data_IF_157869504728
#
_entry.id   IF_157869504728
#
_cell.length_a   1.000
_cell.length_b   1.000
_cell.length_c   1.000
_cell.angle_alpha   90.00
_cell.angle_beta   90.00
_cell.angle_gamma   90.00
#
_symmetry.space_group_name_H-M   'P 1'
#
loop_
_entity.id
_entity.type
_entity.pdbx_description
1 polymer ?
#
# COMPACT_ATOMS: atom_id res chain seq x y z
N UNK A 1 10.28 -15.50 47.85
CA UNK A 1 9.93 -16.05 47.14
C UNK A 1 9.04 -14.90 46.21
N UNK A 2 8.22 -14.46 47.04
CA UNK A 2 7.40 -12.94 47.28
C UNK A 2 8.18 -11.70 45.77
N UNK A 3 9.75 -11.06 46.64
CA UNK A 3 9.70 -10.38 45.79
C UNK A 3 10.23 -10.47 44.42
N UNK A 4 9.89 -11.33 43.42
CA UNK A 4 10.94 -11.82 42.34
C UNK A 4 9.44 -11.97 41.01
N UNK A 5 7.99 -12.05 42.17
CA UNK A 5 6.95 -11.70 41.58
C UNK A 5 6.49 -10.33 41.55
N UNK A 6 7.20 -9.17 42.10
CA UNK A 6 6.97 -8.02 41.78
C UNK A 6 7.76 -7.45 41.14
N UNK A 7 9.31 -8.06 40.83
CA UNK A 7 9.97 -7.20 40.23
C UNK A 7 9.31 -7.79 38.48
N UNK A 8 9.11 -9.05 38.37
CA UNK A 8 8.75 -9.62 37.22
C UNK A 8 7.21 -9.06 36.38
N UNK A 9 6.15 -8.05 37.50
CA UNK A 9 5.43 -7.43 36.95
C UNK A 9 5.50 -6.15 36.86
N UNK A 10 6.03 -5.40 37.50
CA UNK A 10 7.37 -4.05 36.89
C UNK A 10 7.75 -4.00 35.48
N UNK A 11 8.59 -5.08 35.49
CA UNK A 11 9.42 -5.29 34.26
C UNK A 11 8.38 -5.26 32.84
N UNK A 12 7.46 -6.09 33.36
CA UNK A 12 6.11 -6.59 32.18
C UNK A 12 5.34 -5.26 31.84
N UNK A 13 4.91 -4.53 33.09
CA UNK A 13 4.51 -3.02 33.24
C UNK A 13 5.62 -2.32 32.08
N UNK A 14 6.77 -2.09 32.39
CA UNK A 14 7.69 -1.43 31.41
C UNK A 14 7.89 -1.93 30.67
N UNK A 15 7.86 -3.04 29.85
CA UNK A 15 7.91 -3.78 28.95
C UNK A 15 6.88 -3.24 27.98
N UNK A 16 5.56 -2.76 28.68
CA UNK A 16 4.47 -2.74 27.72
C UNK A 16 4.06 -1.24 27.34
N UNK A 17 5.23 -0.28 28.91
CA UNK A 17 5.46 1.03 28.20
C UNK A 17 6.20 1.49 27.26
N UNK A 18 7.40 0.64 26.95
CA UNK A 18 8.28 0.25 25.82
C UNK A 18 7.87 0.12 24.41
N UNK A 19 6.57 -0.50 24.31
CA UNK A 19 6.46 -0.29 22.74
C UNK A 19 6.20 0.87 22.02
N UNK A 20 6.91 0.65 21.03
CA UNK A 20 6.63 2.00 20.23
C UNK A 20 5.34 2.06 19.30
N UNK A 21 4.63 3.30 19.19
CA UNK A 21 3.57 3.65 18.73
C UNK A 21 3.68 3.67 16.85
N UNK A 22 2.72 2.76 16.72
CA UNK A 22 2.42 2.53 15.48
C UNK A 22 2.94 3.48 13.93
N UNK A 23 2.82 4.51 14.73
CA UNK A 23 3.28 5.84 13.94
C UNK A 23 5.12 5.72 13.73
N UNK A 24 5.72 5.65 14.53
CA UNK A 24 6.91 5.41 15.05
C UNK A 24 7.86 4.05 13.92
N UNK A 25 7.10 3.34 13.88
CA UNK A 25 6.99 1.61 13.05
C UNK A 25 7.42 1.91 11.83
N UNK A 26 6.56 3.77 10.95
CA UNK A 26 6.35 3.72 9.77
C UNK A 26 7.87 4.99 9.56
N UNK A 27 8.79 4.66 9.04
CA UNK A 27 9.90 5.27 7.95
C UNK A 27 8.86 6.41 7.40
N UNK A 28 10.11 7.75 7.12
CA UNK A 28 9.26 8.96 6.73
C UNK A 28 9.10 9.01 5.10
N UNK A 29 9.81 7.90 4.25
CA UNK A 29 9.71 7.79 3.26
C UNK A 29 8.17 7.27 3.11
N UNK A 30 7.60 6.09 4.05
CA UNK A 30 6.84 5.38 3.96
C UNK A 30 5.16 5.87 4.11
N UNK A 31 5.30 6.67 4.98
CA UNK A 31 4.28 8.28 5.10
C UNK A 31 4.11 8.83 4.07
N UNK A 32 5.32 9.78 3.40
CA UNK A 32 4.97 10.06 2.17
C UNK A 32 4.65 9.39 0.71
N UNK A 33 5.01 8.16 0.47
CA UNK A 33 4.20 7.37 -0.04
C UNK A 33 2.66 7.55 0.29
N UNK A 34 2.36 7.14 1.55
CA UNK A 34 1.25 6.64 1.78
C UNK A 34 0.30 8.17 1.41
N UNK A 35 0.90 8.77 1.59
CA UNK A 35 0.28 10.41 1.53
C UNK A 35 -0.03 10.33 0.12
N UNK A 36 0.64 9.79 -0.53
CA UNK A 36 0.54 10.04 -2.01
C UNK A 36 -0.56 9.57 -2.74
N UNK A 37 -0.31 8.24 -2.60
CA UNK A 37 -1.68 6.83 -2.69
C UNK A 37 -3.36 7.63 -2.00
N UNK A 38 -3.10 8.00 -0.85
CA UNK A 38 -4.52 8.28 -0.86
C UNK A 38 -4.56 9.24 -1.65
N UNK A 39 -3.61 10.59 -1.96
CA UNK A 39 -4.17 11.43 -2.60
C UNK A 39 -4.95 10.98 -4.31
N UNK A 40 -4.01 9.79 -4.81
CA UNK A 40 -4.27 9.89 -6.37
C UNK A 40 -5.49 8.58 -6.01
N UNK A 41 -5.80 7.67 -4.86
CA UNK A 41 -6.61 7.19 -4.76
C UNK A 41 -8.53 7.67 -4.69
N UNK A 42 -8.24 8.51 -3.98
CA UNK A 42 -8.85 9.31 -4.13
C UNK A 42 -9.40 10.63 -5.54
N UNK A 43 -8.53 11.10 -6.32
CA UNK A 43 -8.05 11.24 -7.98
C UNK A 43 -8.89 10.32 -8.54
N UNK A 44 -8.81 8.76 -8.41
CA UNK A 44 -8.97 7.66 -8.69
C UNK A 44 -10.63 7.61 -9.04
N UNK A 45 -11.29 7.48 -7.63
CA UNK A 45 -12.26 7.35 -7.40
C UNK A 45 -13.39 8.52 -8.00
N UNK A 46 -12.89 9.50 -8.07
CA UNK A 46 -13.94 10.50 -8.80
C UNK A 46 -13.13 11.17 -9.80
N UNK A 47 -12.04 10.73 -10.78
CA UNK A 47 -11.94 10.93 -12.22
C UNK A 47 -12.54 9.74 -13.06
N UNK A 48 -12.97 8.65 -12.44
CA UNK A 48 -13.64 7.67 -13.07
C UNK A 48 -15.06 7.97 -13.45
N UNK A 49 -15.80 8.47 -12.39
CA UNK A 49 -17.20 9.14 -12.43
C UNK A 49 -17.11 10.38 -13.71
N UNK A 50 -16.50 10.80 -13.06
CA UNK A 50 -15.94 12.10 -13.89
C UNK A 50 -16.05 12.43 -15.25
N UNK A 51 -15.49 11.40 -15.68
CA UNK A 51 -14.92 10.89 -17.21
C UNK A 51 -16.13 10.70 -18.19
N UNK A 52 -17.20 9.89 -17.11
CA UNK A 52 -18.92 9.89 -17.72
C UNK A 52 -19.94 10.88 -17.96
N UNK A 53 -19.43 12.19 -17.17
CA UNK A 53 -19.78 13.17 -16.95
C UNK A 53 -19.24 14.52 -18.58
N UNK A 54 -18.06 14.40 -18.36
CA UNK A 54 -17.15 15.07 -19.41
C UNK A 54 -16.75 14.09 -20.99
N UNK A 55 -17.24 13.26 -21.14
CA UNK A 55 -17.29 12.75 -22.02
C UNK A 55 -15.64 12.69 -22.80
N UNK A 56 -14.60 12.68 -21.79
CA UNK A 56 -13.41 12.59 -21.58
C UNK A 56 -12.75 11.35 -21.79
N UNK A 57 -12.07 11.11 -22.15
CA UNK A 57 -11.00 9.81 -22.22
C UNK A 57 -9.55 9.95 -22.37
N UNK A 58 -9.47 10.51 -20.80
CA UNK A 58 -8.47 10.59 -20.51
C UNK A 58 -7.33 8.98 -20.06
N UNK A 59 -6.31 9.18 -20.78
CA UNK A 59 -4.65 7.71 -20.61
C UNK A 59 -4.72 7.93 -18.79
N UNK A 60 -5.64 6.43 -18.69
CA UNK A 60 -4.67 6.52 -17.20
C UNK A 60 -3.76 4.99 -17.28
N UNK A 61 -2.96 5.20 -16.19
CA UNK A 61 -2.01 3.95 -16.44
C UNK A 61 -1.18 3.92 -14.84
N UNK A 62 -0.71 2.42 -14.52
CA UNK A 62 -0.19 2.32 -13.42
C UNK A 62 0.16 0.43 -13.63
N UNK A 63 1.17 0.62 -13.10
CA UNK A 63 2.12 -0.86 -13.20
C UNK A 63 2.09 -1.01 -14.74
N UNK A 64 2.16 -0.13 -15.45
CA UNK A 64 2.48 -0.51 -17.14
C UNK A 64 1.17 -0.94 -17.82
N UNK A 65 0.18 -1.07 -16.99
CA UNK A 65 -1.32 -1.27 -17.39
C UNK A 65 -1.60 0.05 -17.88
N UNK A 66 -2.33 0.66 -19.22
CA UNK A 66 -3.01 1.49 -19.74
C UNK A 66 -4.05 1.53 -20.50
N UNK A 67 -5.02 2.29 -20.06
CA UNK A 67 -6.02 2.64 -21.12
C UNK A 67 -6.51 4.00 -21.07
N UNK A 68 -7.15 4.23 -22.52
CA UNK A 68 -7.68 5.46 -22.62
C UNK A 68 -9.07 5.19 -22.95
N UNK A 69 -9.51 4.03 -23.09
CA UNK A 69 -11.12 3.82 -23.08
C UNK A 69 -11.73 3.44 -21.62
N UNK A 70 -12.70 4.19 -21.34
CA UNK A 70 -13.49 4.60 -20.15
C UNK A 70 -14.26 3.18 -19.73
N UNK A 71 -14.79 2.71 -20.94
CA UNK A 71 -15.25 1.66 -20.98
C UNK A 71 -14.96 -0.17 -20.87
N UNK A 72 -13.18 -0.03 -21.51
CA UNK A 72 -12.29 -1.01 -20.77
C UNK A 72 -12.52 -1.38 -19.54
N UNK A 73 -12.65 -2.99 -19.57
CA UNK A 73 -12.15 -3.36 -18.33
C UNK A 73 -11.08 -3.39 -17.94
N UNK A 74 -10.20 -3.06 -18.23
CA UNK A 74 -8.88 -2.53 -18.12
C UNK A 74 -9.11 -1.46 -17.45
N UNK A 75 -9.24 -0.20 -17.91
CA UNK A 75 -9.48 0.93 -17.17
C UNK A 75 -10.32 0.50 -15.65
N UNK A 76 -11.03 -0.14 -15.90
CA UNK A 76 -11.90 -0.56 -14.51
C UNK A 76 -10.69 -0.97 -13.35
N UNK A 77 -10.31 -2.56 -13.41
CA UNK A 77 -9.02 -2.68 -13.28
C UNK A 77 -7.86 -1.63 -12.47
N UNK A 78 -7.75 -0.81 -13.46
CA UNK A 78 -6.66 0.49 -12.86
C UNK A 78 -7.15 1.41 -11.89
N UNK A 79 -8.87 1.49 -11.95
CA UNK A 79 -9.27 2.27 -10.68
C UNK A 79 -9.69 1.58 -9.45
N UNK A 80 -9.78 0.46 -9.64
CA UNK A 80 -9.58 -0.66 -8.42
C UNK A 80 -8.45 -1.05 -8.10
N UNK A 81 -7.49 -0.99 -8.25
CA UNK A 81 -5.87 -0.65 -8.13
C UNK A 81 -5.42 0.18 -7.75
N UNK A 82 -5.99 1.64 -8.24
CA UNK A 82 -6.00 3.15 -7.31
C UNK A 82 -6.49 3.03 -6.01
N UNK A 83 -7.34 2.61 -6.03
CA UNK A 83 -8.67 2.34 -4.27
C UNK A 83 -8.06 1.94 -3.51
N UNK A 84 -7.77 0.74 -4.08
CA UNK A 84 -7.04 -0.27 -2.67
C UNK A 84 -5.97 0.02 -2.59
N UNK A 85 -4.83 1.18 -3.16
CA UNK A 85 -4.23 1.46 -3.01
C UNK A 85 -4.66 2.77 -1.58
N UNK A 86 -5.29 3.54 -2.58
CA UNK A 86 -5.38 5.02 -1.53
C UNK A 86 -6.11 3.99 0.02
N UNK A 87 -6.86 3.19 -0.03
CA UNK A 87 -7.34 2.41 1.21
C UNK A 87 -6.59 1.83 1.81
N UNK A 88 -5.29 1.07 1.45
CA UNK A 88 -4.07 0.32 2.05
C UNK A 88 -3.34 1.45 3.08
N UNK A 89 -3.18 2.82 2.30
CA UNK A 89 -2.54 4.24 2.44
C UNK A 89 -2.70 4.54 3.48
N UNK A 90 -4.73 4.62 3.23
CA UNK A 90 -5.00 5.85 4.32
C UNK A 90 -5.32 4.70 5.59
N UNK A 91 -4.96 3.38 6.05
CA UNK A 91 -5.09 2.41 6.85
C UNK A 91 -3.78 3.03 7.73
N UNK A 92 -2.57 2.98 6.68
CA UNK A 92 -1.58 2.81 7.10
C UNK A 92 -0.80 4.56 7.82
N UNK A 93 -1.81 4.98 7.40
CA UNK A 93 -1.54 6.38 8.11
C UNK A 93 -2.36 6.53 9.22
N UNK A 94 -3.23 6.19 9.39
CA UNK A 94 -4.33 6.40 10.11
C UNK A 94 -4.37 5.36 11.56
N UNK A 95 -3.04 4.09 11.16
CA UNK A 95 -2.46 3.70 12.64
C UNK A 95 -3.73 2.41 12.58
N UNK A 96 -4.50 1.70 11.60
CA UNK A 96 -5.38 0.75 11.56
C UNK A 96 -5.15 -0.40 11.71
N UNK A 97 -5.34 -1.41 12.50
CA UNK A 97 -5.05 -2.67 12.79
C UNK A 97 -4.52 -3.83 11.63
N UNK A 98 -5.72 -3.49 10.64
CA UNK A 98 -5.88 -3.84 9.01
C UNK A 98 -4.90 -3.32 8.43
N UNK A 99 -4.10 -2.05 8.40
CA UNK A 99 -3.56 -1.36 7.47
C UNK A 99 -1.96 -2.14 6.53
N UNK A 100 -1.49 -2.64 7.66
CA UNK A 100 -0.42 -3.60 7.24
C UNK A 100 -0.86 -5.24 6.61
N UNK A 101 -1.99 -5.60 6.84
CA UNK A 101 -2.35 -6.70 6.35
C UNK A 101 -3.05 -6.49 4.79
N UNK A 102 -3.77 -5.35 4.47
CA UNK A 102 -3.89 -4.89 3.45
C UNK A 102 -2.88 -4.36 2.40
N UNK A 103 -2.14 -3.41 3.24
CA UNK A 103 -1.01 -2.85 2.52
C UNK A 103 0.12 -4.03 1.97
N UNK A 104 0.33 -5.00 2.69
CA UNK A 104 1.27 -5.96 2.05
C UNK A 104 0.16 -7.18 0.92
N UNK A 105 -1.06 -7.21 0.85
CA UNK A 105 -2.11 -7.41 0.05
C UNK A 105 -1.61 -6.92 -1.08
N UNK A 106 -1.61 -5.45 -1.06
CA UNK A 106 -1.96 -4.68 -1.97
C UNK A 106 -0.14 -4.70 -3.04
N UNK A 107 0.78 -4.54 -2.23
CA UNK A 107 2.30 -4.77 -2.29
C UNK A 107 2.23 -6.10 -3.17
N UNK A 108 1.76 -7.04 -2.39
CA UNK A 108 2.07 -8.45 -3.66
C UNK A 108 0.89 -8.45 -4.50
N UNK A 109 -0.17 -7.29 -4.89
CA UNK A 109 -1.14 -7.48 -6.19
C UNK A 109 -0.31 -6.53 -6.88
N UNK A 110 0.30 -5.48 -6.43
CA UNK A 110 1.40 -4.63 -7.64
C UNK A 110 2.42 -5.19 -8.44
N UNK A 111 3.05 -6.43 -7.15
CA UNK A 111 4.13 -7.28 -7.69
C UNK A 111 3.97 -8.16 -9.23
N UNK A 112 2.74 -8.87 -8.60
CA UNK A 112 2.44 -10.08 -9.60
C UNK A 112 1.87 -9.07 -11.00
N UNK A 113 0.87 -8.05 -10.43
CA UNK A 113 0.46 -7.15 -11.84
C UNK A 113 1.84 -6.42 -12.83
N UNK A 114 2.76 -6.05 -12.36
CA UNK A 114 4.07 -5.83 -12.70
C UNK A 114 4.81 -6.80 -13.59
N UNK A 115 5.09 -8.19 -13.21
CA UNK A 115 5.18 -9.24 -13.59
C UNK A 115 4.32 -10.21 -14.82
N UNK A 116 3.09 -9.54 -14.73
CA UNK A 116 1.92 -10.29 -15.66
C UNK A 116 2.14 -9.14 -16.96
N UNK A 117 2.50 -7.92 -16.67
CA UNK A 117 2.56 -6.91 -17.83
C UNK A 117 3.68 -7.36 -18.43
N UNK A 118 5.40 -7.08 -17.66
CA UNK A 118 6.68 -8.10 -17.93
C UNK A 118 6.33 -8.64 -19.15
N UNK A 119 6.16 -9.93 -18.55
CA UNK A 119 5.71 -11.27 -19.13
C UNK A 119 4.95 -10.70 -20.80
N UNK A 120 3.80 -10.10 -20.54
CA UNK A 120 2.83 -9.97 -21.80
C UNK A 120 3.92 -9.26 -22.91
N UNK A 121 4.30 -8.11 -22.63
CA UNK A 121 4.97 -7.44 -23.18
C UNK A 121 6.09 -7.88 -23.92
N UNK A 122 7.47 -9.00 -22.78
CA UNK A 122 7.78 -9.89 -23.60
C UNK A 122 7.73 -10.78 -24.92
N UNK A 123 6.29 -11.51 -24.77
CA UNK A 123 5.83 -12.22 -25.54
C UNK A 123 5.19 -11.61 -26.60
N UNK A 124 4.77 -10.04 -26.63
CA UNK A 124 4.04 -9.60 -27.45
C UNK A 124 4.77 -8.75 -28.44
N UNK A 125 3.93 -8.10 -29.70
CA UNK A 125 4.73 -7.43 -30.36
C UNK A 125 5.62 -5.95 -30.11
N UNK A 126 5.23 -5.52 -28.76
CA UNK A 126 5.72 -4.50 -28.95
C UNK A 126 6.89 -4.56 -27.24
N UNK A 127 8.00 -4.50 -28.40
CA UNK A 127 9.11 -4.64 -26.88
C UNK A 127 9.62 -3.15 -26.00
N UNK A 128 8.82 -2.97 -25.99
CA UNK A 128 8.70 -1.85 -25.01
C UNK A 128 9.04 -2.36 -23.45
N UNK A 129 10.72 -2.30 -23.94
CA UNK A 129 11.06 -2.10 -21.89
C UNK A 129 10.26 -0.50 -21.07
N UNK A 130 9.33 -1.02 -20.51
CA UNK A 130 8.54 0.13 -19.86
C UNK A 130 9.45 0.21 -18.57
N UNK A 131 9.75 1.33 -17.69
CA UNK A 131 10.20 1.64 -17.09
C UNK A 131 9.84 0.87 -15.34
N UNK A 132 9.52 -0.44 -15.51
CA UNK A 132 8.92 -1.59 -14.72
C UNK A 132 10.06 -1.71 -13.14
N UNK A 133 10.87 -1.61 -14.15
CA UNK A 133 12.30 -2.42 -13.00
C UNK A 133 12.08 -1.27 -11.00
N UNK A 134 12.40 -0.04 -11.36
CA UNK A 134 11.79 0.91 -10.52
C UNK A 134 10.56 0.91 -9.79
N UNK A 135 9.46 0.83 -10.03
CA UNK A 135 8.08 0.38 -9.46
C UNK A 135 8.43 -1.20 -8.83
N UNK A 136 8.69 -1.90 -9.40
CA UNK A 136 9.12 -3.73 -8.79
C UNK A 136 9.96 -3.11 -7.53
N UNK A 137 11.20 -2.73 -7.77
CA UNK A 137 12.14 -1.81 -6.51
C UNK A 137 11.31 -1.35 -5.43
N UNK A 138 10.62 -0.71 -5.72
CA UNK A 138 9.68 0.35 -5.12
C UNK A 138 8.95 -0.36 -4.22
N UNK A 139 8.45 -1.21 -4.97
CA UNK A 139 6.97 -2.34 -4.29
C UNK A 139 7.96 -3.19 -3.24
N UNK A 140 9.02 -4.07 -3.80
CA UNK A 140 9.42 -4.98 -3.49
C UNK A 140 9.94 -4.64 -1.96
N UNK A 141 10.82 -2.89 -1.82
CA UNK A 141 10.89 -2.68 -0.37
C UNK A 141 10.21 -2.52 0.24
N UNK A 142 9.29 -1.72 -0.46
CA UNK A 142 7.69 -1.58 0.71
C UNK A 142 7.20 -2.69 1.07
N UNK A 143 7.17 -3.91 0.04
CA UNK A 143 6.71 -5.27 0.66
C UNK A 143 7.53 -5.65 1.68
N UNK A 144 8.85 -5.64 2.03
CA UNK A 144 10.06 -6.07 3.20
C UNK A 144 9.97 -5.27 4.34
N UNK A 145 9.70 -3.99 3.91
CA UNK A 145 9.54 -3.16 5.21
C UNK A 145 8.22 -3.27 6.22
N UNK A 146 7.39 -3.57 5.25
CA UNK A 146 6.07 -3.51 6.05
C UNK A 146 5.97 -5.26 6.59
N UNK A 147 6.44 -6.51 6.18
CA UNK A 147 6.46 -7.37 6.79
C UNK A 147 6.96 -7.47 8.21
N UNK A 148 8.62 -6.69 8.17
CA UNK A 148 9.20 -6.74 9.13
C UNK A 148 8.83 -5.61 10.00
N UNK A 149 7.57 -4.68 10.01
CA UNK A 149 6.95 -4.05 11.14
C UNK A 149 5.36 -4.71 11.41
N UNK A 150 5.35 -5.68 11.15
CA UNK A 150 3.87 -6.60 11.24
C UNK A 150 3.83 -6.91 12.68
N UNK A 151 4.65 -7.54 12.98
CA UNK A 151 4.86 -8.11 14.18
C UNK A 151 4.58 -6.77 15.30
N UNK A 152 4.85 -6.13 15.23
CA UNK A 152 5.72 -5.13 16.10
C UNK A 152 4.50 -3.99 16.25
N UNK A 153 3.43 -3.85 14.56
CA UNK A 153 2.26 -3.65 14.61
C UNK A 153 1.26 -3.86 15.31
N UNK A 154 1.22 -5.57 15.56
CA UNK A 154 0.06 -5.69 15.95
C UNK A 154 0.24 -5.59 17.85
N UNK A 155 1.67 -5.67 18.04
CA UNK A 155 1.43 -5.15 19.69
C UNK A 155 1.62 -3.79 19.70
N UNK A 156 2.00 -2.54 18.84
CA UNK A 156 1.85 -2.18 19.37
C UNK A 156 0.39 -0.86 19.41
N UNK A 157 0.24 -0.01 20.14
CA UNK A 157 -0.88 0.40 20.22
C UNK A 157 -1.07 1.96 19.17
N UNK A 158 -2.54 1.63 18.73
CA UNK A 158 -3.03 2.59 17.53
C UNK A 158 -3.33 3.66 18.03
N UNK A 159 -3.68 4.78 17.22
CA UNK A 159 -4.60 6.05 18.01
C UNK A 159 -5.84 5.85 18.59
N UNK A 160 -5.82 5.60 19.52
CA UNK A 160 -7.09 6.16 20.50
C UNK A 160 -7.51 7.01 20.09
N UNK A 161 -8.89 6.98 19.57
CA UNK A 161 -9.86 7.50 18.98
C UNK A 161 -10.84 7.75 20.18
#
# INVERSE_FOLDING_TARGET
>A
MKDKSIIADQLNDLEELMIPRRKELLTWWLKFFSAVFVVTGILGVFSYPYMFLTDSDPGVALYGLESADRTSFLMLVITMLFILKGIAAFGLLAEKEWAVDIGLADGWVGILVCLFVMIYNYFGPAHVFAPLGLELLLLSAYVVKLQKIRADWKRGRGRVN
#
